data_IF_159473737303
#
_entry.id   IF_159473737303
#
_cell.length_a   1.000
_cell.length_b   1.000
_cell.length_c   1.000
_cell.angle_alpha   90.00
_cell.angle_beta   90.00
_cell.angle_gamma   90.00
#
_symmetry.space_group_name_H-M   'P 1'
#
loop_
_entity.id
_entity.type
_entity.pdbx_description
1 polymer ?
#
# COMPACT_ATOMS: atom_id res chain seq x y z
N UNK A 1 -2.22 1.68 -7.86
CA UNK A 1 -0.88 2.82 -8.18
C UNK A 1 0.74 2.53 -7.95
N UNK A 2 1.77 2.51 -9.02
CA UNK A 2 3.01 2.07 -8.73
C UNK A 2 3.60 3.54 -9.24
N UNK A 3 4.72 3.98 -8.39
CA UNK A 3 5.49 4.93 -8.54
C UNK A 3 6.68 4.74 -7.45
N UNK A 4 7.76 5.40 -8.13
CA UNK A 4 9.35 5.92 -8.30
C UNK A 4 9.44 7.46 -7.92
N UNK A 5 9.19 7.68 -6.78
CA UNK A 5 9.83 9.27 -6.29
C UNK A 5 10.65 9.54 -5.06
N UNK A 6 11.43 10.22 -5.06
CA UNK A 6 12.25 10.74 -3.27
C UNK A 6 11.32 11.14 -2.76
N UNK A 7 10.16 11.59 -3.16
CA UNK A 7 8.90 12.55 -2.46
C UNK A 7 7.96 11.88 -1.89
N UNK A 8 7.66 12.21 -0.19
CA UNK A 8 6.28 11.44 0.04
C UNK A 8 5.04 11.65 -0.81
N UNK A 9 4.84 11.26 -2.30
CA UNK A 9 3.38 11.24 -2.89
C UNK A 9 2.55 10.45 -3.19
N UNK A 10 2.76 9.32 -2.56
CA UNK A 10 2.25 8.35 -2.14
C UNK A 10 0.32 8.70 -1.58
N UNK A 11 0.31 9.30 -0.34
CA UNK A 11 -0.58 9.79 0.29
C UNK A 11 -1.66 10.50 -0.84
N UNK A 12 -0.66 11.74 -1.09
CA UNK A 12 -1.76 12.53 -1.93
C UNK A 12 -1.93 12.45 -3.35
N UNK A 13 -1.57 11.03 -4.00
CA UNK A 13 -1.54 10.28 -5.00
C UNK A 13 -3.36 9.54 -4.15
N UNK A 14 -3.18 8.47 -3.36
CA UNK A 14 -4.48 7.78 -2.66
C UNK A 14 -5.41 8.23 -2.57
N UNK A 15 -5.32 9.75 -2.35
CA UNK A 15 -6.49 10.71 -1.66
C UNK A 15 -7.58 11.45 -3.03
N UNK A 16 -6.14 11.35 -4.02
CA UNK A 16 -7.16 11.80 -5.35
C UNK A 16 -7.79 11.06 -5.92
N UNK A 17 -7.18 9.69 -5.98
CA UNK A 17 -8.04 8.93 -6.35
C UNK A 17 -9.27 8.47 -5.48
N UNK A 18 -9.25 8.16 -4.41
CA UNK A 18 -10.52 8.03 -3.44
C UNK A 18 -12.07 8.49 -3.87
N UNK A 19 -11.70 9.63 -4.01
CA UNK A 19 -13.53 10.76 -4.62
C UNK A 19 -13.40 10.03 -6.24
N UNK A 20 -12.66 9.97 -7.24
CA UNK A 20 -12.55 9.45 -8.56
C UNK A 20 -13.18 7.74 -9.02
N UNK A 21 -12.95 6.68 -7.57
CA UNK A 21 -13.03 5.65 -7.89
C UNK A 21 -14.08 5.28 -6.12
N UNK A 22 -15.16 6.36 -5.94
CA UNK A 22 -15.89 6.22 -4.71
C UNK A 22 -16.30 4.41 -4.35
N UNK A 23 -16.05 3.60 -5.38
CA UNK A 23 -16.88 1.98 -4.63
C UNK A 23 -15.13 1.20 -4.74
N UNK A 24 -14.35 1.54 -4.55
CA UNK A 24 -13.16 0.53 -4.24
C UNK A 24 -12.00 1.32 -3.71
N UNK A 25 -11.37 0.42 -3.44
CA UNK A 25 -10.03 0.36 -1.61
C UNK A 25 -9.31 1.43 -2.98
N UNK A 26 -8.21 1.52 -2.61
CA UNK A 26 -7.32 2.66 -3.38
C UNK A 26 -5.68 2.43 -2.87
N UNK A 27 -4.93 1.41 -3.90
CA UNK A 27 -3.67 1.33 -2.98
C UNK A 27 -2.74 1.96 -3.97
N UNK A 28 -1.44 3.13 -3.44
CA UNK A 28 -0.62 3.89 -3.87
C UNK A 28 0.75 3.41 -3.00
N UNK A 29 1.27 2.89 -4.30
CA UNK A 29 2.70 2.08 -3.56
C UNK A 29 3.94 3.20 -4.33
N UNK A 30 4.73 3.81 -3.07
CA UNK A 30 6.10 4.83 -3.66
C UNK A 30 7.25 3.76 -3.37
N UNK A 31 8.19 3.48 -4.53
CA UNK A 31 9.44 2.88 -3.70
C UNK A 31 10.51 3.49 -4.09
N UNK A 32 10.40 4.99 -4.42
CA UNK A 32 11.49 5.76 -4.62
C UNK A 32 11.77 6.12 -2.73
N UNK A 33 10.80 6.49 -2.29
CA UNK A 33 10.70 6.92 -0.99
C UNK A 33 11.59 7.12 0.26
N UNK A 34 11.80 5.60 0.30
CA UNK A 34 12.61 5.19 1.30
C UNK A 34 13.39 4.14 0.74
N UNK A 35 14.76 4.13 0.52
CA UNK A 35 15.28 2.97 -0.31
C UNK A 35 15.38 1.38 0.39
N UNK A 36 15.43 0.79 -0.53
CA UNK A 36 14.83 -0.90 0.11
C UNK A 36 13.29 -1.43 0.39
N UNK A 37 12.73 0.14 0.46
CA UNK A 37 10.92 -0.40 0.85
C UNK A 37 10.14 0.55 -0.12
N UNK A 38 8.80 0.00 -0.13
CA UNK A 38 7.63 0.32 -0.53
C UNK A 38 6.93 0.99 0.54
N UNK A 39 6.66 2.28 -0.02
CA UNK A 39 6.18 2.82 1.27
C UNK A 39 4.56 3.47 0.50
N UNK A 40 3.72 2.71 1.39
CA UNK A 40 2.38 2.85 0.59
C UNK A 40 0.86 3.33 1.48
N UNK A 41 -0.12 4.13 0.78
CA UNK A 41 -1.41 4.48 1.05
C UNK A 41 -2.68 4.05 0.64
N UNK A 42 -3.23 3.74 1.39
CA UNK A 42 -4.07 2.97 1.14
C UNK A 42 -5.51 4.12 1.72
N UNK A 43 -6.94 4.10 0.93
CA UNK A 43 -7.86 4.69 1.24
C UNK A 43 -9.10 4.31 0.57
N UNK A 44 -10.23 4.16 1.24
CA UNK A 44 -11.31 4.18 0.55
C UNK A 44 -12.68 4.98 0.95
N UNK A 45 -13.65 5.19 0.24
CA UNK A 45 -14.96 5.52 0.61
C UNK A 45 -16.10 4.62 0.75
N UNK A 46 -16.04 3.19 0.67
CA UNK A 46 -16.87 2.41 0.72
C UNK A 46 -16.37 1.24 1.61
N UNK A 47 -15.36 1.22 2.54
CA UNK A 47 -14.65 0.44 3.33
C UNK A 47 -13.75 0.55 4.21
N UNK A 48 -13.91 -0.20 5.73
CA UNK A 48 -12.87 0.14 6.32
C UNK A 48 -11.36 -0.60 5.97
N UNK A 49 -10.53 0.14 5.46
CA UNK A 49 -9.52 0.19 5.04
C UNK A 49 -8.32 -0.38 6.53
N UNK A 50 -8.64 -0.28 7.15
CA UNK A 50 -7.50 -0.86 8.74
C UNK A 50 -8.34 -1.95 8.86
N UNK A 51 -9.27 -2.24 9.31
CA UNK A 51 -9.79 -3.75 8.98
C UNK A 51 -9.02 -4.54 8.00
N UNK A 52 -9.55 -4.07 6.55
CA UNK A 52 -9.40 -4.92 5.58
C UNK A 52 -8.33 -5.39 5.86
N UNK A 53 -6.75 -4.31 5.85
CA UNK A 53 -5.16 -4.70 5.87
C UNK A 53 -5.23 -5.33 6.88
N UNK A 54 -5.70 -5.72 8.18
CA UNK A 54 -5.55 -5.84 9.23
C UNK A 54 -5.96 -7.82 8.81
N UNK A 55 -6.62 -7.86 7.95
CA UNK A 55 -7.29 -9.03 7.68
C UNK A 55 -6.47 -9.39 6.70
N UNK A 56 -5.61 -9.14 6.45
CA UNK A 56 -4.45 -9.74 5.15
C UNK A 56 -3.21 -10.05 6.25
N UNK A 57 -2.88 -11.43 6.15
CA UNK A 57 -2.12 -12.00 6.83
C UNK A 57 -0.80 -12.20 5.75
N UNK A 58 0.30 -11.63 6.35
CA UNK A 58 1.61 -11.87 5.89
C UNK A 58 2.50 -12.53 6.82
N UNK A 59 3.87 -13.06 6.21
CA UNK A 59 4.23 -13.78 7.28
C UNK A 59 5.62 -12.81 8.50
N UNK A 60 5.71 -12.96 9.49
CA UNK A 60 6.24 -11.83 10.58
C UNK A 60 7.30 -11.52 9.85
N UNK A 61 7.95 -9.87 10.20
CA UNK A 61 9.51 -9.51 9.98
C UNK A 61 9.13 -8.09 9.25
N UNK A 62 10.17 -7.18 9.41
CA UNK A 62 10.43 -5.92 8.87
C UNK A 62 9.24 -5.58 8.73
N UNK A 63 9.23 -4.22 8.86
CA UNK A 63 8.12 -3.18 8.19
C UNK A 63 6.80 -3.25 8.96
N UNK A 64 5.75 -2.41 8.87
CA UNK A 64 4.64 -2.03 9.57
C UNK A 64 3.73 -1.58 8.56
N UNK A 65 2.47 -2.10 8.84
CA UNK A 65 1.26 -1.68 7.61
C UNK A 65 0.19 -2.23 8.59
N UNK A 66 -1.34 -1.34 8.19
CA UNK A 66 -2.39 -1.27 8.92
C UNK A 66 -2.34 -0.65 10.21
N UNK A 67 -1.77 0.30 10.34
CA UNK A 67 -2.02 1.91 11.09
C UNK A 67 -2.73 2.75 10.52
N UNK A 68 -2.95 3.46 11.47
CA UNK A 68 -4.34 4.92 10.75
C UNK A 68 -5.63 5.30 11.03
N UNK A 69 -6.13 5.09 10.26
CA UNK A 69 -7.88 5.43 10.42
C UNK A 69 -8.60 4.73 9.01
N UNK A 70 -9.90 4.29 9.76
CA UNK A 70 -10.81 3.53 9.10
C UNK A 70 -10.98 3.61 7.40
N UNK A 71 -10.87 4.75 6.82
CA UNK A 71 -10.81 5.20 5.97
C UNK A 71 -9.12 6.38 5.19
N UNK A 72 -8.39 5.94 5.74
CA UNK A 72 -7.01 6.52 5.69
C UNK A 72 -5.87 5.43 6.39
N UNK A 73 -5.42 4.46 6.09
CA UNK A 73 -4.44 3.31 6.15
C UNK A 73 -3.27 3.77 5.13
N UNK A 74 -2.35 2.99 5.52
CA UNK A 74 -1.22 2.47 4.67
C UNK A 74 0.00 1.64 5.73
N UNK A 75 1.58 1.98 4.92
CA UNK A 75 2.36 0.84 5.20
C UNK A 75 3.88 1.28 4.86
N UNK A 76 4.84 0.89 5.27
CA UNK A 76 6.06 0.76 5.01
C UNK A 76 6.93 -0.59 4.89
N UNK A 77 6.97 -1.27 3.51
CA UNK A 77 7.19 -2.40 3.50
C UNK A 77 8.75 -2.76 3.27
N UNK A 78 9.40 -3.92 3.42
CA UNK A 78 10.53 -4.37 2.45
C UNK A 78 9.84 -4.53 1.06
N UNK A 79 10.80 -4.90 0.22
CA UNK A 79 10.19 -5.68 -1.12
C UNK A 79 9.44 -7.10 -1.06
N UNK A 80 10.49 -7.98 -0.81
CA UNK A 80 10.03 -9.61 -0.58
C UNK A 80 8.64 -9.33 0.28
N UNK A 81 8.38 -8.55 1.25
CA UNK A 81 7.44 -8.18 2.12
C UNK A 81 6.28 -7.67 1.35
N UNK A 82 6.26 -6.53 0.76
CA UNK A 82 5.48 -6.13 -0.07
C UNK A 82 4.80 -6.98 -1.17
N UNK A 83 5.91 -7.65 -1.93
CA UNK A 83 5.25 -8.62 -3.26
C UNK A 83 4.63 -9.90 -1.88
N UNK A 84 4.49 -10.53 -1.44
CA UNK A 84 3.93 -11.21 -0.14
C UNK A 84 2.56 -10.48 -0.42
N UNK A 85 2.38 -9.52 0.30
CA UNK A 85 1.03 -8.88 0.42
C UNK A 85 0.58 -8.57 -1.18
N UNK A 86 1.30 -8.04 -1.92
CA UNK A 86 0.37 -8.24 -3.39
C UNK A 86 0.14 -9.57 -4.07
N UNK A 87 0.75 -10.63 -3.49
CA UNK A 87 0.45 -12.25 -3.67
C UNK A 87 -1.07 -12.30 -2.92
N UNK A 88 -1.06 -12.27 -1.70
CA UNK A 88 -2.59 -12.37 -0.47
C UNK A 88 -3.44 -11.59 -1.15
N UNK A 89 -2.93 -10.57 -1.96
CA UNK A 89 -4.41 -9.54 -2.76
C UNK A 89 -4.94 -10.05 -4.24
N UNK A 90 -3.92 -11.27 -4.72
CA UNK A 90 -4.08 -12.06 -5.76
C UNK A 90 -3.92 -10.79 -7.18
N UNK A 91 -2.47 -10.14 -7.23
CA UNK A 91 -1.35 -9.44 -7.85
C UNK A 91 -0.80 -10.56 -8.11
N UNK A 92 -0.32 -10.74 -10.06
CA UNK A 92 1.19 -11.34 -10.29
C UNK A 92 1.84 -10.82 -9.39
N UNK A 93 3.01 -12.02 -9.20
CA UNK A 93 4.27 -11.61 -8.58
C UNK A 93 5.10 -10.72 -9.47
N UNK A 94 5.37 -9.67 -10.08
CA UNK A 94 6.02 -9.67 -11.21
C UNK A 94 5.33 -7.45 -11.10
N UNK A 95 5.81 -7.37 -9.81
CA UNK A 95 5.91 -5.70 -9.52
C UNK A 95 6.94 -5.03 -8.60
N UNK A 96 7.67 -5.91 -7.76
CA UNK A 96 8.95 -4.67 -7.52
C UNK A 96 9.89 -5.49 -7.31
N UNK A 97 11.18 -5.44 -8.40
CA UNK A 97 12.31 -6.16 -8.19
C UNK A 97 13.46 -4.96 -7.74
N UNK A 98 13.88 -5.36 -6.69
CA UNK A 98 15.37 -4.62 -6.24
C UNK A 98 16.29 -4.96 -7.01
N UNK A 99 16.52 -3.62 -7.96
CA UNK A 99 17.81 -3.24 -8.40
C UNK A 99 18.71 -3.03 -7.57
#
# INVERSE_FOLDING_TARGET
>A
LRMNSPCQIHPLIAQSWRSRLPKHIVFAANEGYRPGRVNFAVRSNSANVLEFLRSIQISDGEGSYGHGHDQASGGSLPYDRWNELLSKLGFPETSFISR
#
